data_IF_244807260746
#
_entry.id   IF_244807260746
#
_cell.length_a   1.000
_cell.length_b   1.000
_cell.length_c   1.000
_cell.angle_alpha   90.00
_cell.angle_beta   90.00
_cell.angle_gamma   90.00
#
_symmetry.space_group_name_H-M   'P 1'
#
loop_
_entity.id
_entity.type
_entity.pdbx_description
1 polymer ?
#
# COMPACT_ATOMS: atom_id res chain seq x y z
N UNK A 1 -60.42 29.43 -11.66
CA UNK A 1 -60.04 30.92 -12.11
C UNK A 1 -58.87 31.41 -11.49
N UNK A 2 -58.36 32.07 -12.47
CA UNK A 2 -57.27 32.78 -12.48
C UNK A 2 -55.74 32.62 -11.75
N UNK A 3 -54.43 32.81 -12.39
CA UNK A 3 -54.01 33.05 -13.68
C UNK A 3 -52.64 32.57 -13.29
N UNK A 4 -51.60 32.00 -14.95
CA UNK A 4 -50.44 31.85 -14.96
C UNK A 4 -49.89 33.59 -15.48
N UNK A 5 -48.61 33.76 -15.54
CA UNK A 5 -47.63 34.55 -16.08
C UNK A 5 -46.44 34.60 -15.51
N UNK A 6 -45.24 33.33 -16.51
CA UNK A 6 -44.00 34.33 -16.16
C UNK A 6 -43.81 34.84 -17.51
N UNK A 7 -42.64 35.92 -17.60
CA UNK A 7 -41.95 36.34 -18.33
C UNK A 7 -41.09 37.25 -17.86
N UNK A 8 -39.56 37.50 -17.47
CA UNK A 8 -38.40 37.24 -18.80
C UNK A 8 -38.18 38.65 -19.61
N UNK A 9 -36.81 38.54 -19.42
CA UNK A 9 -36.02 39.90 -20.26
C UNK A 9 -35.60 41.28 -19.53
N UNK A 10 -33.99 40.57 -19.62
CA UNK A 10 -32.97 41.52 -20.33
C UNK A 10 -33.05 42.81 -20.41
N UNK A 11 -31.91 43.78 -19.74
CA UNK A 11 -30.55 44.20 -20.50
C UNK A 11 -31.28 45.65 -20.66
N UNK A 12 -29.84 46.54 -20.14
CA UNK A 12 -28.83 47.43 -21.41
C UNK A 12 -29.53 48.89 -21.32
N UNK A 13 -28.24 49.40 -21.07
CA UNK A 13 -27.18 50.55 -21.17
C UNK A 13 -27.71 52.40 -21.01
N UNK A 14 -26.62 52.30 -20.87
CA UNK A 14 -25.76 54.08 -20.60
C UNK A 14 -26.61 55.82 -20.14
N UNK A 15 -26.25 56.05 -19.23
CA UNK A 15 -25.79 57.25 -20.16
C UNK A 15 -24.72 58.03 -18.60
N UNK A 16 -23.71 58.99 -19.15
CA UNK A 16 -22.26 60.07 -18.48
C UNK A 16 -22.95 61.22 -18.12
N UNK A 17 -22.56 62.28 -17.45
CA UNK A 17 -21.13 62.78 -17.85
C UNK A 17 -20.48 63.28 -16.49
N UNK A 18 -19.03 63.54 -16.84
CA UNK A 18 -17.56 64.93 -16.49
C UNK A 18 -17.99 65.47 -14.98
N UNK A 19 -16.18 64.84 -14.98
CA UNK A 19 -15.37 66.14 -14.01
C UNK A 19 -15.72 67.72 -13.39
N UNK A 20 -15.00 67.89 -12.47
CA UNK A 20 -14.20 68.82 -11.97
C UNK A 20 -12.69 68.53 -11.18
N UNK A 21 -11.69 69.57 -11.30
CA UNK A 21 -10.29 69.16 -11.02
C UNK A 21 -10.40 70.36 -10.08
N UNK A 22 -9.43 70.01 -8.92
CA UNK A 22 -8.45 70.90 -7.68
C UNK A 22 -7.51 70.49 -7.51
N UNK A 23 -6.58 71.13 -7.69
CA UNK A 23 -5.15 71.19 -7.35
C UNK A 23 -4.67 71.94 -6.23
N UNK A 24 -3.26 71.69 -5.22
CA UNK A 24 -2.44 72.12 -4.90
C UNK A 24 -2.41 71.90 -3.30
N UNK A 25 -0.66 71.92 -3.51
CA UNK A 25 -0.05 72.09 -2.26
C UNK A 25 0.79 71.01 -0.98
N UNK A 26 1.75 70.61 -1.19
CA UNK A 26 3.09 69.79 -0.57
C UNK A 26 4.14 70.91 0.59
N UNK A 27 4.85 71.19 1.43
CA UNK A 27 5.22 69.90 2.20
C UNK A 27 5.48 70.40 3.65
N UNK A 28 6.10 69.70 4.66
CA UNK A 28 6.71 69.68 5.35
C UNK A 28 7.21 69.28 6.73
N UNK A 29 7.88 68.10 7.27
CA UNK A 29 8.86 67.35 8.32
C UNK A 29 8.05 67.47 9.29
N UNK A 30 8.16 66.67 9.98
CA UNK A 30 9.09 66.01 11.17
C UNK A 30 9.10 64.49 11.62
N UNK A 31 10.32 63.74 11.60
CA UNK A 31 10.95 62.90 11.74
C UNK A 31 10.12 62.11 13.19
N UNK A 32 10.38 60.71 13.20
CA UNK A 32 10.02 59.85 14.21
C UNK A 32 10.59 58.57 14.09
N UNK A 33 11.19 58.29 14.68
CA UNK A 33 12.28 56.67 14.77
C UNK A 33 11.06 55.38 14.82
N UNK A 34 11.38 54.70 14.31
CA UNK A 34 11.72 52.75 15.20
C UNK A 34 11.83 51.94 14.00
N UNK A 35 13.21 51.96 13.47
CA UNK A 35 14.03 50.95 12.50
C UNK A 35 13.82 49.61 13.55
N UNK A 36 12.88 48.65 13.71
CA UNK A 36 12.78 47.66 14.07
C UNK A 36 14.54 47.28 13.58
N UNK A 37 15.34 46.59 14.27
CA UNK A 37 16.46 45.88 14.32
C UNK A 37 15.63 44.33 14.02
N UNK A 38 15.28 44.15 12.81
CA UNK A 38 15.66 42.49 12.32
C UNK A 38 17.02 41.86 12.80
N UNK A 39 16.75 41.45 14.47
CA UNK A 39 17.30 40.49 14.59
C UNK A 39 17.90 39.06 13.78
N UNK A 40 18.43 39.06 12.34
CA UNK A 40 18.79 38.11 11.83
C UNK A 40 19.46 36.82 12.44
N UNK A 41 18.25 36.23 12.77
CA UNK A 41 18.60 34.89 14.04
C UNK A 41 19.60 33.65 12.93
N UNK A 42 21.05 34.60 12.95
CA UNK A 42 21.69 33.21 12.21
C UNK A 42 21.70 32.04 12.26
N UNK A 43 21.18 31.15 12.00
CA UNK A 43 21.38 29.73 12.19
C UNK A 43 22.38 29.46 11.91
N UNK A 44 23.16 29.27 13.26
CA UNK A 44 24.34 28.61 12.83
C UNK A 44 24.07 27.31 12.04
N UNK A 45 25.01 27.25 10.90
CA UNK A 45 25.67 26.90 10.03
C UNK A 45 26.89 25.65 10.88
N UNK A 46 26.08 24.91 12.36
CA UNK A 46 27.19 23.51 12.33
C UNK A 46 27.14 23.01 11.41
N UNK A 47 28.57 22.39 10.66
CA UNK A 47 28.89 21.29 10.09
C UNK A 47 28.46 20.47 10.00
N UNK A 48 27.54 20.06 10.19
CA UNK A 48 26.69 18.68 10.83
C UNK A 48 26.68 17.57 9.13
N UNK A 49 27.00 16.38 8.99
CA UNK A 49 27.49 15.68 8.50
C UNK A 49 26.43 15.50 7.21
N UNK A 50 26.50 16.46 5.99
CA UNK A 50 25.09 16.27 5.24
C UNK A 50 24.60 15.23 4.39
N UNK A 51 23.98 13.88 5.52
CA UNK A 51 23.39 12.86 4.92
C UNK A 51 22.65 12.70 3.34
N UNK A 52 22.94 12.35 2.52
CA UNK A 52 22.62 12.52 1.11
C UNK A 52 21.83 11.05 1.10
N UNK A 53 20.62 10.99 1.34
CA UNK A 53 19.62 9.99 1.73
C UNK A 53 18.18 10.25 1.37
N UNK A 54 17.68 9.20 0.05
CA UNK A 54 15.95 9.51 -0.04
C UNK A 54 15.57 8.03 0.18
N UNK A 55 14.35 8.33 0.77
CA UNK A 55 13.43 7.43 0.43
C UNK A 55 12.47 6.74 -0.10
N UNK A 56 12.07 5.92 -1.02
CA UNK A 56 10.93 5.22 -1.40
C UNK A 56 9.96 4.21 -0.78
N UNK A 57 8.83 4.68 -0.84
CA UNK A 57 7.60 3.97 0.47
C UNK A 57 6.90 3.45 -0.46
N UNK A 58 6.25 2.21 -0.41
CA UNK A 58 5.10 1.75 -0.36
C UNK A 58 4.72 0.55 0.27
N UNK A 59 3.08 0.52 0.57
CA UNK A 59 2.54 -0.38 1.84
C UNK A 59 1.92 -1.34 1.25
N UNK A 60 1.60 -2.21 2.00
CA UNK A 60 0.18 -3.25 1.46
C UNK A 60 0.79 -4.12 0.44
N UNK A 61 0.02 -4.77 -0.21
CA UNK A 61 0.69 -6.12 -1.20
C UNK A 61 0.35 -5.32 -3.06
N UNK A 62 0.91 -5.01 -3.63
CA UNK A 62 0.89 -3.64 -4.86
C UNK A 62 -0.27 -2.94 -4.29
N UNK A 63 0.20 -2.41 -3.11
CA UNK A 63 -1.13 -0.66 -2.38
C UNK A 63 -1.89 -1.19 -2.19
N UNK A 64 -2.46 -2.80 -2.04
CA UNK A 64 -3.91 -3.49 -1.63
C UNK A 64 -3.17 -3.64 -0.26
N UNK A 65 -4.40 -3.23 0.61
CA UNK A 65 -4.20 -4.08 2.61
C UNK A 65 -5.49 -3.87 2.98
N UNK A 66 -5.67 -4.47 4.37
CA UNK A 66 -6.83 -4.61 4.92
C UNK A 66 -6.68 -4.19 6.70
N UNK A 67 -7.66 -3.00 7.06
CA UNK A 67 -7.79 -2.60 7.92
C UNK A 67 -7.58 -3.21 9.23
N UNK A 68 -7.22 -3.35 10.00
CA UNK A 68 -6.80 -3.73 11.14
C UNK A 68 -6.05 -5.07 11.21
N UNK A 69 -5.30 -4.99 9.80
CA UNK A 69 -4.09 -6.05 9.57
C UNK A 69 -2.57 -5.36 9.51
N UNK A 70 -1.67 -6.29 9.95
CA UNK A 70 -0.15 -5.90 9.75
C UNK A 70 -0.04 -5.39 7.93
N UNK A 71 0.33 -4.11 8.15
CA UNK A 71 0.67 -3.83 6.56
C UNK A 71 1.86 -3.98 6.59
N UNK A 72 2.66 -4.45 4.95
CA UNK A 72 4.04 -4.14 5.23
C UNK A 72 4.31 -3.14 4.78
N UNK A 73 5.03 -2.13 5.36
CA UNK A 73 5.93 -1.19 4.57
C UNK A 73 6.95 -1.21 4.46
N UNK A 74 7.56 -1.28 2.50
CA UNK A 74 8.52 -1.21 2.17
C UNK A 74 8.99 -0.02 1.72
N UNK A 75 10.30 0.24 2.13
CA UNK A 75 11.33 1.10 2.26
C UNK A 75 12.30 0.87 1.55
N UNK A 76 12.77 1.27 0.50
CA UNK A 76 13.89 1.45 -0.52
C UNK A 76 14.60 2.55 0.40
N UNK A 77 16.00 2.77 1.08
CA UNK A 77 16.40 3.38 1.22
C UNK A 77 17.82 3.59 0.63
N UNK A 78 18.17 4.69 -0.43
CA UNK A 78 19.14 4.95 -1.59
C UNK A 78 19.93 6.13 -0.54
N UNK A 79 21.16 5.90 -0.01
CA UNK A 79 22.39 6.73 -0.01
C UNK A 79 23.54 7.19 -0.66
N UNK A 80 23.19 8.19 -0.77
CA UNK A 80 24.14 8.96 -2.37
C UNK A 80 25.51 9.33 -1.34
N UNK A 81 25.51 9.19 -0.05
CA UNK A 81 26.55 10.01 0.88
C UNK A 81 27.48 8.88 1.29
N UNK A 82 27.92 9.11 2.70
CA UNK A 82 28.73 8.48 3.41
C UNK A 82 27.81 7.24 3.76
N UNK A 83 28.58 6.42 4.97
CA UNK A 83 28.27 5.51 5.70
C UNK A 83 27.07 6.28 6.76
N UNK A 84 25.82 5.67 6.65
CA UNK A 84 24.75 5.91 7.35
C UNK A 84 24.25 4.68 8.51
N UNK A 85 23.83 5.48 10.12
CA UNK A 85 23.45 4.47 10.68
C UNK A 85 22.69 5.17 11.62
N UNK A 86 21.41 4.73 11.88
CA UNK A 86 20.34 5.63 12.44
C UNK A 86 19.07 4.93 12.46
N UNK A 87 17.90 5.21 12.93
CA UNK A 87 16.52 4.27 12.91
C UNK A 87 15.57 4.96 11.86
N UNK A 88 14.97 3.67 11.10
CA UNK A 88 13.70 4.15 10.43
C UNK A 88 12.49 3.93 11.12
N UNK A 89 11.84 4.89 11.64
CA UNK A 89 10.21 4.99 11.92
C UNK A 89 9.37 5.10 11.01
N UNK A 90 8.13 4.09 10.99
CA UNK A 90 7.26 3.96 10.18
C UNK A 90 5.60 4.49 11.35
N UNK A 91 5.08 5.73 10.85
CA UNK A 91 4.32 6.01 11.52
C UNK A 91 3.03 5.77 10.89
N UNK A 92 1.41 5.44 11.12
CA UNK A 92 0.47 5.66 10.12
C UNK A 92 -0.15 7.18 10.57
N UNK A 93 -0.83 7.77 9.48
CA UNK A 93 -1.82 8.61 9.04
C UNK A 93 -2.84 8.37 8.78
N UNK A 94 -3.92 9.83 9.13
CA UNK A 94 -5.04 9.99 8.18
C UNK A 94 -5.37 11.61 8.08
N UNK A 95 -6.23 11.78 7.24
CA UNK A 95 -6.13 13.35 6.19
C UNK A 95 -7.43 13.06 5.59
N UNK A 96 -7.46 14.26 5.08
CA UNK A 96 -8.70 14.45 3.87
C UNK A 96 -8.92 13.72 2.97
N UNK A 97 -10.07 12.55 2.70
CA UNK A 97 -10.04 11.85 1.86
C UNK A 97 -9.10 12.07 0.38
N UNK A 98 -8.80 11.45 -0.15
CA UNK A 98 -7.99 10.84 -1.48
C UNK A 98 -7.20 12.19 -1.63
N UNK A 99 -6.28 12.52 -0.71
CA UNK A 99 -5.67 13.39 -0.61
C UNK A 99 -4.19 12.73 0.39
N UNK A 100 -2.73 13.37 -0.41
CA UNK A 100 -1.51 13.05 0.64
C UNK A 100 -1.21 13.54 1.62
N UNK A 101 -2.26 14.85 2.23
CA UNK A 101 -2.22 15.08 3.58
C UNK A 101 -2.17 14.82 4.70
N UNK A 102 -1.55 15.25 5.86
CA UNK A 102 -1.22 14.75 6.55
C UNK A 102 -1.67 15.47 7.85
N UNK A 103 -2.49 15.25 8.39
CA UNK A 103 -3.74 15.73 9.09
C UNK A 103 -3.37 15.05 11.00
N UNK A 104 -3.21 13.86 11.39
CA UNK A 104 -3.09 13.25 12.29
C UNK A 104 -2.57 12.26 12.23
N UNK A 105 -1.14 11.63 12.95
CA UNK A 105 -0.09 10.68 12.74
C UNK A 105 -0.74 9.72 14.25
N UNK A 106 -0.87 8.39 13.96
CA UNK A 106 -0.75 7.83 15.02
C UNK A 106 0.64 7.94 16.32
N UNK A 107 -0.32 7.57 17.48
CA UNK A 107 0.44 7.82 18.66
C UNK A 107 1.44 6.63 18.05
N UNK A 108 1.29 5.73 17.64
CA UNK A 108 2.64 4.16 17.49
C UNK A 108 3.63 4.78 16.45
N UNK A 109 4.82 4.25 17.22
CA UNK A 109 5.56 4.08 16.01
C UNK A 109 6.42 3.10 16.13
N UNK A 110 6.57 2.42 14.99
CA UNK A 110 7.43 1.24 14.86
C UNK A 110 8.89 1.19 14.02
N UNK A 111 9.75 1.01 14.76
CA UNK A 111 11.04 1.32 14.44
C UNK A 111 11.94 0.19 13.99
N UNK A 112 12.99 -0.22 13.11
CA UNK A 112 14.15 -0.75 12.75
C UNK A 112 15.40 -0.02 12.76
N UNK A 113 16.44 0.28 13.47
CA UNK A 113 17.55 0.21 13.08
C UNK A 113 18.12 -0.12 12.00
N UNK A 114 18.83 0.79 11.22
CA UNK A 114 19.67 0.65 9.76
C UNK A 114 20.76 1.00 9.52
N UNK A 115 21.62 0.32 8.87
CA UNK A 115 23.00 0.71 8.63
C UNK A 115 23.46 0.77 7.18
N UNK A 116 23.42 1.80 6.38
CA UNK A 116 23.65 1.80 4.81
C UNK A 116 24.60 2.59 4.63
N UNK A 117 25.59 1.53 4.35
CA UNK A 117 26.55 1.93 3.30
C UNK A 117 26.39 3.23 2.36
N UNK A 118 27.87 3.90 1.99
CA UNK A 118 27.78 5.04 1.44
C UNK A 118 27.77 4.23 0.06
N UNK A 119 27.44 5.29 -0.95
CA UNK A 119 26.65 4.63 -2.59
C UNK A 119 26.02 3.81 -2.24
N UNK A 120 25.16 3.20 -1.54
CA UNK A 120 24.34 1.77 -1.55
C UNK A 120 23.43 2.24 -1.36
N UNK A 121 22.25 1.19 -1.79
CA UNK A 121 20.59 1.01 -1.14
C UNK A 121 20.22 -0.03 -0.71
N UNK A 122 19.63 -0.26 0.31
CA UNK A 122 18.82 -0.86 1.55
C UNK A 122 17.58 -0.69 1.36
N UNK A 123 17.13 -2.28 0.83
CA UNK A 123 15.23 -2.88 1.37
C UNK A 123 15.13 -2.87 3.07
N UNK A 124 14.20 -2.02 3.14
CA UNK A 124 13.61 -2.74 4.38
C UNK A 124 12.21 -2.77 4.79
N UNK A 125 11.93 -4.06 5.42
CA UNK A 125 10.27 -4.02 5.70
C UNK A 125 10.03 -3.85 7.03
N UNK A 126 9.06 -2.60 7.05
CA UNK A 126 8.32 -3.00 8.69
C UNK A 126 7.12 -3.49 8.65
N UNK A 127 6.28 -3.52 9.42
CA UNK A 127 5.04 -4.50 9.32
C UNK A 127 4.56 -3.37 10.84
N UNK A 128 3.39 -2.97 10.03
CA UNK A 128 2.68 -1.85 11.12
C UNK A 128 0.92 -2.09 10.49
N UNK A 129 0.12 -1.55 11.92
CA UNK A 129 -1.15 -1.89 11.79
C UNK A 129 -1.48 -0.29 11.80
N UNK A 130 -2.99 -0.03 11.10
CA UNK A 130 -3.38 1.53 11.33
C UNK A 130 -4.23 1.24 12.66
N UNK A 131 -3.37 1.67 13.66
CA UNK A 131 -3.93 2.18 15.20
C UNK A 131 -4.09 3.60 15.23
N UNK A 132 -5.19 3.88 14.38
CA UNK A 132 -6.07 5.41 14.53
C UNK A 132 -7.68 5.93 14.66
N UNK A 133 -7.82 4.29 15.64
CA UNK A 133 -9.01 4.11 16.52
C UNK A 133 -10.20 4.45 15.11
N UNK A 134 -10.94 5.60 15.57
CA UNK A 134 -12.56 5.36 14.77
C UNK A 134 -11.81 6.22 13.48
N UNK A 135 -10.43 6.88 13.24
CA UNK A 135 -10.56 7.67 11.79
C UNK A 135 -9.59 6.94 10.78
N UNK A 136 -10.63 7.50 10.03
CA UNK A 136 -9.65 6.48 8.21
C UNK A 136 -8.55 6.94 8.04
N UNK A 137 -7.74 5.99 7.55
CA UNK A 137 -5.84 5.24 7.22
C UNK A 137 -6.28 6.11 6.02
N UNK A 138 -4.74 6.54 5.72
CA UNK A 138 -4.84 6.76 4.75
C UNK A 138 -3.27 6.59 3.91
N UNK A 139 -2.18 6.39 4.97
CA UNK A 139 -0.99 5.51 4.88
C UNK A 139 0.06 5.47 6.10
N UNK A 140 1.24 5.35 5.41
CA UNK A 140 2.43 5.80 6.41
C UNK A 140 3.08 6.38 6.27
N UNK A 141 3.74 7.04 7.28
CA UNK A 141 4.96 8.06 7.12
C UNK A 141 6.60 7.05 7.63
N UNK A 142 7.44 7.46 6.65
CA UNK A 142 8.46 6.81 7.10
C UNK A 142 9.66 8.09 7.31
N UNK A 143 10.12 7.64 8.51
CA UNK A 143 11.28 9.28 9.16
C UNK A 143 12.50 8.42 9.01
N UNK A 144 13.52 8.22 8.58
CA UNK A 144 14.28 8.28 8.55
C UNK A 144 15.59 9.31 9.80
N UNK A 145 15.99 8.88 10.96
CA UNK A 145 16.91 9.43 11.75
C UNK A 145 18.32 9.41 12.25
N UNK A 146 18.88 10.41 12.09
CA UNK A 146 20.44 9.75 12.87
C UNK A 146 20.35 9.40 14.01
N UNK A 147 21.70 8.81 14.22
CA UNK A 147 22.17 8.13 16.08
C UNK A 147 21.49 9.12 16.90
N UNK A 148 21.68 10.33 16.88
CA UNK A 148 21.43 11.82 17.31
C UNK A 148 19.57 11.88 17.89
N UNK A 149 18.56 11.38 16.98
CA UNK A 149 17.60 11.27 16.83
C UNK A 149 16.87 12.54 15.63
N UNK A 150 18.60 12.66 15.58
CA UNK A 150 17.67 14.35 14.49
C UNK A 150 17.11 13.41 12.81
N UNK A 151 16.11 14.01 12.39
CA UNK A 151 15.56 13.68 11.49
C UNK A 151 16.18 14.12 10.55
N UNK A 152 16.71 12.74 9.19
CA UNK A 152 17.24 13.01 8.16
C UNK A 152 16.77 13.27 6.91
N UNK A 153 15.62 12.40 6.40
CA UNK A 153 14.44 12.76 5.81
C UNK A 153 13.52 11.63 6.10
N UNK A 154 12.28 12.22 5.19
CA UNK A 154 11.05 11.28 5.41
C UNK A 154 10.23 11.58 4.33
N UNK A 155 9.64 10.27 3.85
CA UNK A 155 8.77 9.95 2.58
C UNK A 155 7.56 9.73 3.17
N UNK A 156 6.09 9.69 2.72
CA UNK A 156 4.49 9.42 3.07
C UNK A 156 4.38 8.23 1.36
N UNK A 157 3.98 7.24 2.07
CA UNK A 157 3.25 6.61 0.92
C UNK A 157 2.48 7.08 0.08
N UNK A 158 2.06 6.34 -1.56
CA UNK A 158 1.29 6.77 -2.13
C UNK A 158 -0.71 6.28 -1.58
N UNK A 159 -1.52 6.46 -2.15
CA UNK A 159 -2.52 6.16 -1.87
C UNK A 159 -2.77 4.73 -1.87
N UNK A 160 -3.35 3.93 -1.03
CA UNK A 160 -3.80 2.30 -1.62
C UNK A 160 -5.06 2.43 -1.34
N UNK A 161 -5.46 0.69 -1.98
CA UNK A 161 -6.58 0.60 -1.50
C UNK A 161 -6.98 -0.53 -0.90
N UNK A 162 -7.88 0.59 0.55
CA UNK A 162 -8.25 -0.62 1.31
C UNK A 162 -9.26 -1.76 1.45
N UNK A 163 -9.38 -3.00 1.06
CA UNK A 163 -10.00 -3.91 0.74
C UNK A 163 -11.58 -3.94 1.78
N UNK A 164 -12.50 -3.86 1.02
CA UNK A 164 -14.05 -3.51 1.57
C UNK A 164 -14.09 -4.45 2.46
N UNK A 165 -14.42 -4.18 3.70
CA UNK A 165 -14.78 -5.40 4.49
C UNK A 165 -16.14 -6.24 4.02
N UNK A 166 -15.46 -7.98 3.86
CA UNK A 166 -16.74 -8.79 3.27
C UNK A 166 -15.83 -9.03 1.78
N UNK A 167 -15.39 -8.73 1.29
CA UNK A 167 -14.49 -8.66 -0.20
C UNK A 167 -13.49 -9.81 0.37
N UNK A 168 -13.83 -10.87 -0.58
CA UNK A 168 -11.95 -11.93 -0.22
C UNK A 168 -10.64 -10.92 -1.42
N UNK A 169 -9.92 -11.47 -0.23
CA UNK A 169 -8.31 -11.27 -0.51
C UNK A 169 -7.64 -12.26 -1.04
N UNK A 170 -6.94 -12.46 -2.38
CA UNK A 170 -6.65 -13.65 -2.93
C UNK A 170 -4.77 -13.27 -3.10
N UNK A 171 -4.06 -13.60 -2.78
CA UNK A 171 -2.59 -14.00 -3.16
C UNK A 171 -2.31 -14.92 -4.08
N UNK A 172 -2.46 -14.22 -5.48
CA UNK A 172 -1.68 -15.46 -6.32
C UNK A 172 0.14 -15.29 -5.94
N UNK A 173 0.62 -16.46 -6.09
CA UNK A 173 2.04 -17.09 -6.45
C UNK A 173 1.91 -17.58 -8.14
N UNK A 174 2.26 -17.47 -8.53
CA UNK A 174 2.37 -17.94 -10.04
C UNK A 174 3.46 -17.18 -11.20
N UNK A 175 3.92 -17.87 -12.00
CA UNK A 175 4.81 -17.82 -13.06
C UNK A 175 4.34 -16.97 -13.97
N UNK A 176 2.95 -17.26 -14.30
CA UNK A 176 1.89 -16.64 -15.15
C UNK A 176 0.89 -15.67 -14.77
N UNK A 177 1.18 -14.76 -14.41
CA UNK A 177 -0.04 -13.56 -14.17
C UNK A 177 -1.46 -13.29 -14.42
N UNK A 178 -1.24 -13.70 -15.97
CA UNK A 178 -2.39 -13.13 -17.40
C UNK A 178 -3.37 -14.32 -16.90
N UNK A 179 -3.35 -15.58 -16.42
CA UNK A 179 -4.11 -16.54 -16.39
C UNK A 179 -5.38 -16.86 -15.48
N UNK A 180 -5.41 -15.41 -14.57
CA UNK A 180 -6.13 -15.20 -13.51
C UNK A 180 -7.13 -13.81 -13.68
N UNK A 181 -7.31 -13.14 -14.75
CA UNK A 181 -8.06 -12.07 -15.17
C UNK A 181 -9.71 -12.75 -14.90
N UNK A 182 -10.02 -14.03 -15.66
CA UNK A 182 -11.90 -14.53 -15.47
C UNK A 182 -11.57 -13.96 -14.03
N UNK A 183 -10.99 -14.73 -12.50
CA UNK A 183 -11.64 -14.61 -11.58
C UNK A 183 -12.14 -13.00 -11.41
N UNK A 184 -11.59 -11.85 -11.73
CA UNK A 184 -12.71 -10.42 -12.05
C UNK A 184 -14.26 -10.65 -12.11
N UNK A 185 -14.29 -11.61 -12.86
CA UNK A 185 -15.89 -11.97 -13.17
C UNK A 185 -16.44 -12.86 -12.72
N UNK A 186 -15.70 -13.61 -11.68
CA UNK A 186 -16.78 -14.49 -10.90
C UNK A 186 -17.67 -14.14 -10.05
N UNK A 187 -18.76 -14.25 -10.07
CA UNK A 187 -20.21 -13.51 -8.95
C UNK A 187 -19.80 -15.41 -7.78
N UNK A 188 -19.81 -15.09 -6.72
CA UNK A 188 -20.12 -15.88 -5.43
C UNK A 188 -21.20 -15.92 -4.92
N UNK A 189 -21.97 -16.77 -5.01
CA UNK A 189 -23.16 -16.92 -4.01
C UNK A 189 -23.51 -16.50 -2.72
N UNK A 190 -24.45 -15.51 -2.51
CA UNK A 190 -24.55 -15.25 -0.96
C UNK A 190 -23.10 -13.89 -0.49
N UNK A 191 -22.21 -13.78 -1.44
CA UNK A 191 -21.22 -12.70 -1.20
C UNK A 191 -21.46 -11.62 -1.65
N UNK A 192 -21.74 -10.58 -1.13
CA UNK A 192 -22.11 -9.10 -1.63
C UNK A 192 -20.87 -8.60 -2.99
N UNK A 193 -20.28 -9.33 -2.76
CA UNK A 193 -18.73 -8.76 -2.66
C UNK A 193 -17.69 -9.31 -3.61
N UNK A 194 -17.05 -8.30 -4.43
CA UNK A 194 -16.15 -8.49 -5.71
C UNK A 194 -14.55 -9.11 -4.85
N UNK A 195 -13.74 -10.27 -5.91
CA UNK A 195 -12.60 -10.72 -5.51
C UNK A 195 -11.53 -9.19 -5.51
N UNK A 196 -10.86 -9.30 -4.72
CA UNK A 196 -9.23 -8.25 -4.29
C UNK A 196 -8.20 -8.74 -4.55
N UNK A 197 -7.45 -9.08 -5.76
CA UNK A 197 -6.54 -10.10 -6.12
C UNK A 197 -4.77 -9.32 -6.16
N UNK A 198 -3.77 -10.32 -5.61
CA UNK A 198 -2.55 -9.91 -5.46
C UNK A 198 -1.59 -10.51 -5.64
N UNK A 199 -0.61 -10.18 -7.18
CA UNK A 199 0.69 -11.13 -7.15
C UNK A 199 1.56 -11.29 -5.90
N UNK A 200 2.14 -12.12 -5.85
CA UNK A 200 2.70 -12.44 -4.68
C UNK A 200 4.34 -13.03 -5.59
N UNK A 201 5.61 -12.71 -4.87
CA UNK A 201 6.59 -13.20 -5.69
C UNK A 201 7.62 -13.91 -4.22
N UNK A 202 8.57 -14.24 -4.40
CA UNK A 202 9.96 -14.95 -3.13
C UNK A 202 9.49 -13.86 -2.38
N UNK A 203 9.66 -12.28 -3.02
CA UNK A 203 10.09 -10.86 -2.12
C UNK A 203 9.25 -10.47 -1.67
N UNK A 204 7.66 -10.58 -1.65
CA UNK A 204 6.03 -9.63 -1.41
C UNK A 204 6.06 -10.70 -0.62
N UNK A 205 5.60 -12.25 -0.64
CA UNK A 205 5.36 -13.25 -0.09
C UNK A 205 5.92 -13.49 1.43
N UNK A 206 5.13 -13.01 2.76
CA UNK A 206 5.39 -12.44 4.03
C UNK A 206 6.05 -13.75 4.76
N UNK A 207 6.81 -14.19 5.64
CA UNK A 207 7.73 -14.86 6.66
C UNK A 207 6.44 -14.62 7.47
N UNK A 208 5.88 -14.13 8.30
CA UNK A 208 5.17 -13.72 9.25
C UNK A 208 3.45 -14.00 8.75
N UNK A 209 2.95 -15.38 10.00
CA UNK A 209 1.46 -15.37 10.00
C UNK A 209 0.82 -14.93 9.88
N UNK A 210 0.88 -13.60 10.77
CA UNK A 210 0.08 -12.63 11.21
C UNK A 210 -0.05 -11.71 10.03
N UNK A 211 1.18 -11.25 9.33
CA UNK A 211 0.34 -10.85 7.98
C UNK A 211 -0.19 -11.22 6.94
N UNK A 212 0.48 -12.27 6.51
CA UNK A 212 -0.34 -13.49 5.73
C UNK A 212 -1.82 -13.58 5.59
N UNK A 213 -2.02 -13.31 7.15
CA UNK A 213 -3.79 -13.13 7.61
C UNK A 213 -4.36 -12.30 7.01
N UNK A 214 -4.02 -11.18 6.11
CA UNK A 214 -4.87 -10.00 5.08
C UNK A 214 -5.10 -11.14 4.27
N UNK A 215 -4.69 -12.19 4.02
CA UNK A 215 -5.79 -12.72 2.51
C UNK A 215 -6.09 -13.79 3.43
N UNK A 216 -7.57 -14.63 2.52
CA UNK A 216 -8.61 -15.24 2.54
C UNK A 216 -7.81 -16.78 1.97
N UNK A 217 -7.28 -16.09 1.13
CA UNK A 217 -6.98 -17.80 -0.35
C UNK A 217 -5.64 -17.25 -0.87
N UNK A 218 -4.91 -18.46 -0.94
CA UNK A 218 -3.41 -18.35 -1.74
C UNK A 218 -3.76 -19.28 -2.77
N UNK A 219 -3.01 -18.90 -3.95
CA UNK A 219 -3.03 -19.84 -4.72
C UNK A 219 -1.88 -20.20 -5.43
N UNK A 220 -1.72 -21.07 -5.76
CA UNK A 220 -0.20 -21.48 -6.11
C UNK A 220 -0.47 -22.12 -7.33
N UNK A 221 0.12 -21.49 -8.77
CA UNK A 221 -0.50 -22.33 -9.77
C UNK A 221 1.01 -21.80 -10.70
N UNK A 222 1.84 -22.89 -10.98
CA UNK A 222 3.11 -22.97 -12.14
C UNK A 222 4.10 -21.91 -11.51
N UNK A 223 4.21 -22.20 -10.12
CA UNK A 223 4.86 -21.33 -9.54
C UNK A 223 6.11 -22.16 -8.76
N UNK A 224 7.35 -22.03 -8.98
CA UNK A 224 8.51 -22.78 -7.39
C UNK A 224 8.76 -22.41 -5.98
N UNK A 225 7.49 -23.37 -5.98
CA UNK A 225 7.31 -23.34 -3.97
C UNK A 225 8.68 -23.30 -3.61
N UNK A 226 10.00 -24.00 -4.50
CA UNK A 226 11.04 -24.52 -3.62
C UNK A 226 12.19 -22.96 -3.73
N UNK A 227 11.84 -21.91 -3.90
CA UNK A 227 12.29 -20.98 -4.44
C UNK A 227 11.82 -20.00 -2.85
N UNK A 228 11.12 -20.55 -2.27
CA UNK A 228 10.51 -19.74 -1.05
C UNK A 228 11.67 -20.16 0.21
N UNK A 229 11.77 -19.22 0.85
CA UNK A 229 12.38 -19.82 1.81
C UNK A 229 11.55 -20.86 3.14
N UNK A 230 12.43 -21.64 4.17
CA UNK A 230 11.59 -22.37 5.17
C UNK A 230 11.14 -21.77 6.06
N UNK A 231 10.94 -20.20 6.08
CA UNK A 231 10.48 -19.72 7.19
C UNK A 231 8.96 -19.23 6.21
N UNK A 232 8.89 -18.85 5.25
CA UNK A 232 7.75 -18.34 4.03
C UNK A 232 7.21 -19.73 3.96
N UNK A 233 7.56 -20.95 3.95
CA UNK A 233 6.44 -22.31 4.12
C UNK A 233 6.14 -22.84 5.39
N UNK A 234 7.10 -22.60 6.45
CA UNK A 234 6.67 -22.51 7.48
C UNK A 234 5.42 -21.83 7.96
N UNK A 235 5.16 -20.46 7.49
CA UNK A 235 4.42 -19.62 7.52
C UNK A 235 3.09 -19.67 6.68
N UNK A 236 3.27 -20.22 5.70
CA UNK A 236 2.02 -20.55 4.71
C UNK A 236 1.14 -21.74 5.89
N UNK A 237 2.01 -22.47 6.18
CA UNK A 237 1.83 -24.07 6.78
C UNK A 237 1.05 -23.59 7.95
N UNK A 238 0.99 -22.59 8.68
CA UNK A 238 0.97 -22.34 9.77
C UNK A 238 -0.43 -21.30 9.50
N UNK A 239 -0.56 -20.73 8.66
CA UNK A 239 -1.74 -19.94 8.29
C UNK A 239 -2.69 -20.70 7.51
N UNK A 240 -2.35 -21.71 7.06
CA UNK A 240 -3.63 -22.95 6.72
C UNK A 240 -4.02 -23.77 8.00
N UNK A 241 -2.85 -24.00 8.38
CA UNK A 241 -3.42 -24.71 10.55
C UNK A 241 -4.33 -23.64 10.43
N UNK A 242 -4.81 -22.09 10.68
CA UNK A 242 -5.24 -20.97 10.92
C UNK A 242 -6.35 -20.96 10.28
N UNK A 243 -6.82 -21.40 9.35
CA UNK A 243 -8.02 -22.16 8.41
C UNK A 243 -8.02 -20.74 7.27
N UNK A 244 -6.64 -20.50 7.20
CA UNK A 244 -6.22 -20.49 5.44
C UNK A 244 -6.99 -20.93 4.19
N UNK A 245 -7.50 -20.34 2.87
CA UNK A 245 -7.42 -21.81 2.28
C UNK A 245 -6.58 -21.35 0.84
N UNK A 246 -5.95 -22.64 1.10
CA UNK A 246 -5.26 -22.87 0.12
C UNK A 246 -5.27 -23.61 -1.50
N UNK A 247 -5.45 -22.81 -2.29
CA UNK A 247 -5.45 -23.21 -3.86
C UNK A 247 -4.01 -23.92 -4.16
N UNK A 248 -3.87 -25.37 -4.60
CA UNK A 248 -2.90 -26.06 -5.42
C UNK A 248 -3.55 -26.37 -6.53
N UNK A 249 -2.91 -25.54 -7.47
CA UNK A 249 -2.85 -26.35 -8.83
C UNK A 249 -1.87 -27.18 -9.34
N UNK A 250 -2.14 -27.88 -10.12
CA UNK A 250 -1.59 -29.23 -10.77
C UNK A 250 -1.26 -28.68 -12.04
N UNK A 251 -0.75 -29.90 -13.05
CA UNK A 251 -0.28 -30.37 -13.93
C UNK A 251 0.66 -31.25 -14.78
N UNK A 252 1.03 -30.66 -15.80
CA UNK A 252 2.75 -31.30 -16.30
C UNK A 252 3.53 -31.23 -15.41
N UNK A 253 3.63 -29.40 -14.58
CA UNK A 253 4.98 -29.17 -13.83
C UNK A 253 4.25 -29.42 -12.29
N UNK A 254 3.30 -29.81 -11.88
CA UNK A 254 2.96 -30.02 -10.48
C UNK A 254 3.97 -29.95 -9.71
N UNK A 255 5.17 -30.76 -10.11
CA UNK A 255 6.34 -31.63 -9.47
C UNK A 255 7.25 -30.17 -8.64
N UNK A 256 7.21 -29.20 -9.45
CA UNK A 256 7.87 -27.63 -9.43
C UNK A 256 6.62 -27.04 -7.95
N UNK A 257 5.69 -26.93 -8.37
CA UNK A 257 4.62 -26.18 -7.49
C UNK A 257 4.58 -26.95 -5.80
N UNK A 258 4.15 -28.21 -5.98
CA UNK A 258 3.90 -29.37 -4.96
C UNK A 258 4.24 -29.50 -4.16
N UNK A 259 5.73 -30.16 -5.42
CA UNK A 259 6.66 -30.86 -4.34
C UNK A 259 7.25 -30.59 -3.38
N UNK A 260 8.61 -29.11 -3.14
CA UNK A 260 8.45 -28.97 -2.15
C UNK A 260 7.64 -28.11 -1.05
N UNK A 261 6.16 -28.36 -0.87
CA UNK A 261 5.37 -28.35 -0.27
C UNK A 261 5.17 -29.23 0.71
N UNK A 262 5.65 -28.57 2.53
CA UNK A 262 5.41 -29.43 3.71
C UNK A 262 4.33 -30.58 2.96
N UNK A 263 4.39 -32.13 2.97
CA UNK A 263 3.49 -33.01 2.88
C UNK A 263 2.07 -33.08 3.39
N UNK A 264 2.01 -32.55 4.49
CA UNK A 264 0.66 -32.07 5.52
C UNK A 264 -0.26 -30.67 4.94
N UNK A 265 0.53 -29.92 4.07
CA UNK A 265 -0.61 -29.51 2.76
C UNK A 265 -1.09 -29.61 1.73
N UNK A 266 -0.62 -30.79 1.39
CA UNK A 266 -1.27 -31.36 -0.10
C UNK A 266 -2.34 -32.27 0.90
N UNK A 267 -3.40 -32.34 0.00
CA UNK A 267 -4.39 -32.69 0.07
C UNK A 267 -4.46 -34.17 -0.26
N UNK A 268 -3.80 -34.55 -1.32
CA UNK A 268 -4.01 -35.57 -2.12
C UNK A 268 -2.19 -36.00 -2.48
N UNK A 269 -2.08 -37.57 -2.41
CA UNK A 269 -0.82 -38.23 -3.25
C UNK A 269 -1.01 -37.93 -4.52
N UNK A 270 -0.18 -37.82 -5.58
CA UNK A 270 -0.12 -37.78 -7.10
C UNK A 270 0.75 -38.95 -7.47
N UNK A 271 -0.38 -40.10 -8.22
CA UNK A 271 0.61 -41.16 -8.27
C UNK A 271 1.24 -41.30 -9.86
N UNK A 272 0.56 -40.67 -10.50
CA UNK A 272 1.13 -40.23 -11.65
C UNK A 272 0.84 -39.18 -12.71
N UNK A 273 0.90 -38.99 -13.91
CA UNK A 273 0.60 -37.80 -14.81
C UNK A 273 0.26 -38.55 -16.28
N UNK A 274 -0.62 -38.14 -16.72
CA UNK A 274 -1.63 -38.71 -18.35
C UNK A 274 -2.09 -37.56 -18.72
N UNK A 275 -1.67 -37.40 -19.82
CA UNK A 275 -2.13 -36.82 -20.40
C UNK A 275 -3.53 -36.84 -21.36
N UNK A 276 -4.51 -36.20 -21.62
CA UNK A 276 -5.89 -36.71 -21.93
C UNK A 276 -5.74 -36.53 -23.74
N UNK A 277 -6.37 -37.34 -24.46
CA UNK A 277 -6.16 -36.81 -26.03
C UNK A 277 -7.09 -35.80 -26.08
N UNK A 278 -7.09 -34.88 -27.29
CA UNK A 278 -7.98 -33.61 -27.88
C UNK A 278 -9.20 -34.12 -28.12
N UNK A 279 -10.41 -33.36 -27.72
CA UNK A 279 -11.67 -33.79 -27.62
C UNK A 279 -12.01 -34.96 -26.55
N UNK A 280 -11.21 -34.81 -25.31
CA UNK A 280 -12.00 -35.77 -24.41
C UNK A 280 -12.76 -34.89 -23.36
N UNK A 281 -14.04 -35.35 -23.28
CA UNK A 281 -15.06 -33.97 -22.34
C UNK A 281 -14.57 -34.50 -21.24
N UNK A 282 -14.36 -33.10 -20.82
CA UNK A 282 -14.46 -33.07 -19.13
C UNK A 282 -15.17 -33.08 -18.25
N UNK A 283 -16.16 -33.23 -17.23
CA UNK A 283 -17.14 -33.29 -16.89
C UNK A 283 -17.79 -32.17 -16.57
N UNK A 284 -18.95 -31.41 -16.79
CA UNK A 284 -19.41 -30.11 -16.15
C UNK A 284 -18.80 -29.74 -14.96
N UNK A 285 -18.48 -28.12 -14.99
CA UNK A 285 -17.91 -28.14 -13.50
C UNK A 285 -19.24 -28.27 -12.53
N UNK A 286 -20.83 -28.53 -12.59
CA UNK A 286 -22.01 -28.24 -12.35
C UNK A 286 -22.18 -29.92 -11.98
N UNK A 287 -21.62 -31.44 -12.39
CA UNK A 287 -21.78 -32.33 -11.67
C UNK A 287 -21.01 -32.73 -10.46
N UNK A 288 -22.14 -33.19 -9.84
CA UNK A 288 -21.66 -33.70 -8.51
C UNK A 288 -20.72 -34.44 -8.31
N UNK A 289 -19.88 -33.99 -7.67
CA UNK A 289 -19.04 -34.91 -7.42
C UNK A 289 -19.30 -36.31 -5.93
N UNK A 290 -19.64 -37.45 -6.96
CA UNK A 290 -20.57 -38.88 -6.23
C UNK A 290 -18.96 -39.01 -5.32
N UNK A 291 -18.49 -38.41 -4.25
CA UNK A 291 -17.73 -39.16 -2.98
C UNK A 291 -18.11 -40.08 -2.80
N UNK A 292 -18.05 -41.60 -3.35
CA UNK A 292 -17.94 -42.73 -2.59
C UNK A 292 -16.92 -43.69 -1.55
N UNK A 293 -17.34 -43.03 -0.12
CA UNK A 293 -16.84 -43.68 0.87
C UNK A 293 -15.91 -44.83 0.70
N UNK A 294 -15.20 -45.34 1.06
CA UNK A 294 -14.12 -46.78 0.80
C UNK A 294 -15.20 -48.10 1.80
#
# INVERSE_FOLDING_TARGET
>A
MRRYHLDQLQSKICRFPFLWSFALLVPVLLSLLTAAQVSAHQQGNTGGKRYNLSLQVNMGFQSTYRENYWVPVNVNITNNGSNFTGTLTVTAFTGPPRTRNVAITSPWNFEQPVTVAGKAQQKVTVYAPFYLGNLTPLGFIATLSDKQGKVVTTQTTGLGYAVIPGNLFIGILSDNSAGFDPLNSVDIPHQTDSLTLSTLDTSTFPDNSAVLKEFDIIILDDFNTGTLSAAQLTTLQTWVNQGGILFEVGGSDWQRTLGPLPANLLPVQVKNIQTLPAATNLLPADSALIATPP
#
